data_IF_356206878964
#
_entry.id   IF_356206878964
#
_cell.length_a   1.000
_cell.length_b   1.000
_cell.length_c   1.000
_cell.angle_alpha   90.00
_cell.angle_beta   90.00
_cell.angle_gamma   90.00
#
_symmetry.space_group_name_H-M   'P 1'
#
loop_
_entity.id
_entity.type
_entity.pdbx_description
1 polymer ?
#
# COMPACT_ATOMS: atom_id res chain seq x y z
N UNK A 1 9.71 30.13 50.63
CA UNK A 1 8.90 29.19 49.32
C UNK A 1 9.56 29.36 48.36
N UNK A 2 10.09 28.11 47.78
CA UNK A 2 11.62 28.06 46.52
C UNK A 2 10.29 26.86 45.74
N UNK A 3 9.55 27.88 44.73
CA UNK A 3 8.93 27.14 44.23
C UNK A 3 9.77 26.83 42.48
N UNK A 4 10.10 24.93 43.08
CA UNK A 4 10.90 25.05 42.03
C UNK A 4 9.41 24.62 40.77
N UNK A 5 9.88 25.64 39.43
CA UNK A 5 9.17 24.87 38.08
C UNK A 5 9.97 23.90 37.67
N UNK A 6 9.11 22.56 37.77
CA UNK A 6 9.57 21.48 36.75
C UNK A 6 9.72 21.86 35.65
N UNK A 7 10.60 21.80 34.74
CA UNK A 7 10.43 21.95 33.38
C UNK A 7 10.44 20.36 32.68
N UNK A 8 9.19 20.61 32.04
CA UNK A 8 8.60 19.32 31.74
C UNK A 8 8.99 19.36 30.10
N UNK A 9 9.67 18.39 29.38
CA UNK A 9 9.93 18.41 28.19
C UNK A 9 8.73 18.40 27.15
N UNK A 10 8.65 19.13 26.61
CA UNK A 10 7.23 19.51 25.36
C UNK A 10 7.39 18.72 24.26
N UNK A 11 6.83 16.96 24.74
CA UNK A 11 7.18 15.96 23.55
C UNK A 11 6.66 16.88 22.23
N UNK A 12 7.44 16.65 21.43
CA UNK A 12 7.40 16.93 20.09
C UNK A 12 6.54 15.96 19.48
N UNK A 13 5.22 16.03 18.75
CA UNK A 13 4.55 14.69 17.54
C UNK A 13 5.32 14.93 16.65
N UNK A 14 6.44 13.81 16.22
CA UNK A 14 6.79 14.13 15.13
C UNK A 14 5.55 12.93 14.34
N UNK A 15 5.46 14.04 12.88
CA UNK A 15 4.73 13.38 12.02
C UNK A 15 5.37 12.22 11.11
N UNK A 16 4.78 10.99 10.68
CA UNK A 16 5.07 10.59 9.59
C UNK A 16 5.52 10.88 8.92
N UNK A 17 6.27 10.58 7.90
CA UNK A 17 6.53 10.46 6.61
C UNK A 17 5.76 10.58 5.65
N UNK A 18 5.66 11.04 4.45
CA UNK A 18 4.87 10.82 3.28
C UNK A 18 5.38 9.20 2.88
N UNK A 19 6.40 8.29 3.04
CA UNK A 19 6.67 7.07 3.01
C UNK A 19 6.21 6.09 4.20
N UNK A 20 6.30 6.47 5.39
CA UNK A 20 5.91 6.11 6.19
C UNK A 20 4.20 5.56 6.42
N UNK A 21 3.48 6.99 5.87
CA UNK A 21 2.63 6.79 5.52
C UNK A 21 1.55 5.93 4.14
N UNK A 22 2.58 6.29 3.10
CA UNK A 22 2.27 5.46 1.93
C UNK A 22 2.15 3.94 2.32
N UNK A 23 3.41 3.81 2.84
CA UNK A 23 3.60 1.97 3.81
C UNK A 23 3.03 1.53 4.37
N UNK A 24 2.20 2.15 5.43
CA UNK A 24 1.15 2.27 6.06
C UNK A 24 -0.62 2.12 5.46
N UNK A 25 -0.93 2.91 4.48
CA UNK A 25 -1.66 3.20 3.69
C UNK A 25 -1.56 1.32 2.49
N UNK A 26 -0.56 1.23 2.15
CA UNK A 26 -0.40 -0.02 1.33
C UNK A 26 -0.35 -1.47 1.94
N UNK A 27 -0.11 -1.30 3.38
CA UNK A 27 -0.41 -2.68 3.85
C UNK A 27 -1.91 -2.47 4.58
N UNK A 28 -2.73 -1.48 4.70
CA UNK A 28 -4.06 -1.46 4.95
C UNK A 28 -4.98 -0.31 4.63
N UNK A 29 -5.23 -0.40 2.81
CA UNK A 29 -6.09 0.75 2.21
C UNK A 29 -7.28 0.48 2.82
N UNK A 30 -7.85 -0.50 3.15
CA UNK A 30 -8.99 -0.70 4.16
C UNK A 30 -9.41 -2.29 4.47
N UNK A 31 -8.64 -2.65 5.33
CA UNK A 31 -8.95 -3.93 5.52
C UNK A 31 -7.82 -5.12 5.08
N UNK A 32 -8.08 -5.44 3.65
CA UNK A 32 -7.42 -5.89 3.11
C UNK A 32 -6.07 -5.45 2.00
N UNK A 33 -4.69 -5.60 2.77
CA UNK A 33 -3.56 -5.39 2.33
C UNK A 33 -2.98 -5.52 0.70
N UNK A 34 -2.71 -4.52 0.18
CA UNK A 34 -2.09 -4.14 -1.04
C UNK A 34 -0.78 -5.33 -1.21
N UNK A 35 -0.15 -5.20 -0.42
CA UNK A 35 1.06 -6.11 0.14
C UNK A 35 0.64 -7.66 0.18
N UNK A 36 -0.89 -7.85 0.26
CA UNK A 36 -1.26 -9.27 0.39
C UNK A 36 -1.44 -10.31 -0.70
N UNK A 37 -1.29 -9.25 -1.71
CA UNK A 37 -1.20 -9.95 -3.61
C UNK A 37 -0.23 -9.28 -4.13
N UNK A 38 0.57 -7.78 -4.22
CA UNK A 38 1.17 -7.43 -4.73
C UNK A 38 2.79 -7.96 -4.06
N UNK A 39 2.83 -8.20 -3.52
CA UNK A 39 4.33 -8.41 -2.64
C UNK A 39 4.42 -6.92 -1.84
N UNK A 40 5.39 -6.77 -0.93
CA UNK A 40 5.33 -5.78 0.06
C UNK A 40 6.09 -4.92 -0.30
N UNK A 41 6.55 -4.55 -2.01
CA UNK A 41 6.86 -3.68 -2.80
C UNK A 41 6.27 -3.33 -3.91
N UNK A 42 5.36 -4.34 -4.33
CA UNK A 42 4.63 -4.32 -5.51
C UNK A 42 5.20 -4.93 -6.76
N UNK A 43 6.17 -6.34 -6.19
CA UNK A 43 6.78 -6.70 -7.30
C UNK A 43 5.67 -7.82 -8.07
N UNK A 44 4.08 -7.83 -7.72
CA UNK A 44 3.38 -9.02 -7.65
C UNK A 44 3.91 -10.15 -7.14
N UNK A 45 2.25 -11.22 -7.41
CA UNK A 45 2.95 -12.65 -6.56
C UNK A 45 1.94 -13.69 -7.12
N UNK A 46 1.89 -14.80 -7.46
CA UNK A 46 1.50 -15.96 -7.41
C UNK A 46 0.35 -15.85 -5.48
N UNK A 47 -1.07 -15.33 -5.84
CA UNK A 47 -2.14 -15.20 -4.95
C UNK A 47 -2.80 -17.04 -4.61
N UNK A 48 -3.03 -17.67 -5.82
CA UNK A 48 -3.57 -18.51 -5.75
C UNK A 48 -2.86 -19.81 -7.01
N UNK A 49 -2.76 -21.08 -6.32
CA UNK A 49 -2.78 -22.17 -7.28
C UNK A 49 -4.10 -23.19 -7.07
N UNK A 50 -4.99 -23.58 -8.57
CA UNK A 50 -5.80 -24.31 -8.29
C UNK A 50 -6.47 -25.30 -9.58
N UNK A 51 -6.89 -26.14 -9.45
CA UNK A 51 -7.48 -27.08 -10.21
C UNK A 51 -8.86 -26.48 -10.77
N UNK A 52 -9.11 -26.18 -12.23
CA UNK A 52 -10.23 -26.39 -13.04
C UNK A 52 -10.61 -26.93 -14.39
N UNK A 53 -11.34 -28.24 -14.21
CA UNK A 53 -11.36 -28.86 -15.08
C UNK A 53 -10.32 -29.78 -15.72
N UNK A 54 -9.82 -30.26 -14.54
CA UNK A 54 -8.11 -30.84 -14.51
C UNK A 54 -6.78 -30.22 -15.38
N UNK A 55 -7.02 -28.92 -15.36
CA UNK A 55 -6.06 -27.70 -15.99
C UNK A 55 -6.05 -27.49 -14.43
N UNK A 56 -4.20 -27.06 -14.36
CA UNK A 56 -3.64 -26.05 -13.30
C UNK A 56 -3.87 -24.45 -13.59
N UNK A 57 -4.55 -23.70 -13.04
CA UNK A 57 -4.86 -22.50 -13.05
C UNK A 57 -4.02 -21.57 -11.85
N UNK A 58 -3.40 -20.43 -12.49
CA UNK A 58 -2.31 -19.48 -11.44
C UNK A 58 -3.18 -18.09 -11.66
N UNK A 59 -3.31 -17.70 -10.00
CA UNK A 59 -3.63 -16.31 -10.18
C UNK A 59 -2.70 -15.83 -9.52
N UNK A 60 -2.49 -14.62 -10.00
CA UNK A 60 -1.22 -13.98 -9.79
C UNK A 60 -1.69 -12.43 -10.40
N UNK A 61 -0.78 -11.52 -9.62
CA UNK A 61 -1.02 -10.39 -9.05
C UNK A 61 0.17 -9.54 -10.03
N UNK A 62 0.27 -8.59 -10.92
CA UNK A 62 1.35 -7.93 -11.64
C UNK A 62 1.66 -7.47 -11.03
N UNK A 63 2.71 -7.31 -11.35
CA UNK A 63 4.19 -6.45 -10.62
C UNK A 63 3.93 -4.54 -10.98
N UNK A 64 4.22 -3.78 -10.23
CA UNK A 64 3.49 -2.39 -10.03
C UNK A 64 4.71 -1.64 -9.87
N UNK A 65 5.64 -2.30 -9.85
CA UNK A 65 6.99 -1.20 -9.94
C UNK A 65 7.65 -0.46 -11.48
N UNK A 66 6.53 -0.91 -12.34
CA UNK A 66 7.16 -0.56 -13.59
C UNK A 66 5.97 0.27 -14.25
N UNK A 67 4.25 -0.07 -13.88
CA UNK A 67 3.34 0.20 -14.55
C UNK A 67 3.29 2.34 -14.48
N UNK A 68 2.46 2.56 -15.34
CA UNK A 68 2.20 4.01 -15.68
C UNK A 68 0.70 4.43 -14.36
N UNK A 69 1.66 5.47 -14.01
CA UNK A 69 0.18 6.66 -13.35
C UNK A 69 -0.67 6.51 -13.23
N UNK A 70 -1.75 6.49 -14.82
CA UNK A 70 -2.34 6.39 -15.37
C UNK A 70 -3.41 5.14 -15.38
N UNK A 71 -2.19 3.98 -14.91
CA UNK A 71 -3.01 2.97 -15.33
C UNK A 71 -3.10 2.44 -13.85
N UNK A 72 -1.87 2.92 -12.86
CA UNK A 72 -2.40 2.75 -11.91
C UNK A 72 -3.40 3.17 -10.69
N UNK A 73 -3.85 4.57 -11.48
CA UNK A 73 -4.98 5.02 -10.89
C UNK A 73 -6.68 3.98 -11.23
N UNK A 74 -6.45 4.11 -13.11
CA UNK A 74 -7.75 3.32 -13.28
C UNK A 74 -7.42 1.80 -12.69
N UNK A 75 -6.52 1.25 -11.89
CA UNK A 75 -6.60 -0.11 -11.56
C UNK A 75 -7.29 0.09 -10.03
N UNK A 76 -7.02 1.36 -9.42
CA UNK A 76 -7.52 1.81 -8.00
C UNK A 76 -9.26 2.10 -7.93
N UNK A 77 -9.81 2.32 -9.21
CA UNK A 77 -10.79 3.29 -9.63
C UNK A 77 -11.97 2.34 -10.34
N UNK A 78 -11.26 1.39 -10.89
CA UNK A 78 -12.10 0.15 -11.61
C UNK A 78 -12.37 -1.37 -10.42
N UNK A 79 -13.71 -1.53 -10.90
CA UNK A 79 -14.28 -3.01 -10.70
C UNK A 79 -13.18 -3.85 -10.96
N UNK A 80 -12.61 -5.07 -10.03
CA UNK A 80 -12.01 -6.42 -10.42
C UNK A 80 -12.80 -7.69 -10.02
N UNK A 81 -12.27 -8.48 -10.43
CA UNK A 81 -13.15 -10.01 -10.19
C UNK A 81 -12.17 -10.71 -8.35
N UNK A 82 -11.39 -10.08 -8.46
CA UNK A 82 -10.53 -10.46 -7.48
C UNK A 82 -10.01 -9.48 -6.46
N UNK A 83 -9.30 -8.09 -7.08
CA UNK A 83 -8.81 -7.46 -6.17
C UNK A 83 -10.25 -6.62 -5.30
N UNK A 84 -10.57 -6.28 -4.26
CA UNK A 84 -11.09 -5.13 -3.51
C UNK A 84 -11.36 -3.78 -4.26
N UNK A 85 -12.65 -3.02 -3.87
CA UNK A 85 -12.37 -1.46 -4.32
C UNK A 85 -12.32 -0.92 -3.08
N UNK A 86 -11.65 -0.22 -2.57
CA UNK A 86 -10.95 0.57 -1.32
C UNK A 86 -11.73 1.83 -1.67
N UNK A 87 -12.33 2.32 -2.51
CA UNK A 87 -13.32 3.89 -2.32
C UNK A 87 -12.13 4.97 -1.73
N UNK A 88 -10.80 5.21 -2.34
CA UNK A 88 -9.81 5.70 -2.06
C UNK A 88 -9.53 7.09 -2.70
N UNK A 89 -9.32 8.04 -2.09
CA UNK A 89 -9.40 9.31 -2.80
C UNK A 89 -8.27 9.35 -3.68
N UNK A 90 -8.30 10.52 -4.50
CA UNK A 90 -6.99 10.51 -5.14
C UNK A 90 -5.73 11.04 -4.47
N UNK A 91 -5.26 11.43 -3.49
CA UNK A 91 -4.20 12.08 -2.51
C UNK A 91 -3.80 10.38 -1.92
N UNK A 92 -4.95 9.90 -1.42
CA UNK A 92 -4.21 8.03 -1.02
C UNK A 92 -4.16 7.12 -2.60
N UNK A 93 -4.64 7.25 -3.43
CA UNK A 93 -3.79 6.53 -4.58
C UNK A 93 -2.40 6.94 -5.15
N UNK A 94 -2.53 8.57 -5.08
CA UNK A 94 -0.96 8.83 -5.43
C UNK A 94 0.18 8.90 -4.23
N UNK A 95 -0.44 8.60 -2.96
CA UNK A 95 0.65 8.27 -2.24
C UNK A 95 0.95 6.62 -2.16
N UNK A 96 -0.09 5.72 -2.61
CA UNK A 96 0.08 4.38 -3.41
C UNK A 96 1.09 4.28 -4.50
N UNK A 97 1.11 4.81 -5.25
CA UNK A 97 1.89 4.84 -6.61
C UNK A 97 3.31 5.18 -6.01
N UNK A 98 3.21 6.67 -5.52
CA UNK A 98 4.58 6.98 -4.49
C UNK A 98 5.55 5.86 -3.95
N UNK A 99 5.02 4.91 -3.15
CA UNK A 99 5.52 3.85 -2.45
C UNK A 99 5.97 3.04 -3.51
N UNK A 100 5.39 2.43 -4.34
CA UNK A 100 5.44 1.46 -5.21
C UNK A 100 6.04 1.95 -6.80
N UNK A 101 6.56 3.29 -7.07
CA UNK A 101 7.15 3.95 -8.00
C UNK A 101 8.44 3.97 -7.13
N UNK A 102 8.84 4.38 -5.87
CA UNK A 102 10.30 4.52 -5.34
C UNK A 102 11.10 3.56 -5.22
N UNK A 103 12.12 4.46 -5.24
CA UNK A 103 13.30 3.29 -5.41
C UNK A 103 13.69 2.95 -3.61
N UNK A 104 13.10 3.01 -2.94
CA UNK A 104 13.50 2.03 -1.77
C UNK A 104 14.13 0.75 -1.86
N UNK A 105 15.49 1.09 -1.54
CA UNK A 105 16.22 -0.60 -1.65
C UNK A 105 15.50 -1.27 -0.48
N UNK A 106 15.92 -2.18 -0.73
CA UNK A 106 15.27 -3.21 0.64
C UNK A 106 15.81 -3.33 1.53
#
# INVERSE_FOLDING_TARGET
>A
MVLLLAITPLFSEDFITKMEYAKMLYSNPRGIGCNKCHGEKGEGSVIAQYQNKGKTVVLEAPNLMSISKERFFQALTSQHKVMPTYFLTWQEIDSLYYYVSSEVKK
#
